data_IF_919158486127
#
_entry.id   IF_919158486127
#
_cell.length_a   1.000
_cell.length_b   1.000
_cell.length_c   1.000
_cell.angle_alpha   90.00
_cell.angle_beta   90.00
_cell.angle_gamma   90.00
#
_symmetry.space_group_name_H-M   'P 1'
#
loop_
_entity.id
_entity.type
_entity.pdbx_description
1 polymer ?
#
# COMPACT_ATOMS: atom_id res chain seq x y z
N UNK A 1 32.60 4.41 62.02
CA UNK A 1 32.77 5.85 61.62
C UNK A 1 33.02 5.78 60.29
N UNK A 2 31.87 6.91 60.29
CA UNK A 2 31.44 6.54 58.36
C UNK A 2 32.46 7.22 57.44
N UNK A 3 32.70 6.74 56.82
CA UNK A 3 33.63 6.81 55.39
C UNK A 3 32.98 7.53 54.35
N UNK A 4 32.79 8.98 54.36
CA UNK A 4 32.06 9.86 53.51
C UNK A 4 33.05 9.13 51.81
N UNK A 5 32.90 8.99 50.90
CA UNK A 5 33.19 8.44 49.58
C UNK A 5 32.59 10.06 48.88
N UNK A 6 33.37 11.46 48.96
CA UNK A 6 33.32 12.07 47.66
C UNK A 6 33.19 11.17 46.75
N UNK A 7 32.65 10.53 45.70
CA UNK A 7 32.78 10.69 44.70
C UNK A 7 32.63 11.90 43.32
N UNK A 8 33.86 12.40 43.34
CA UNK A 8 33.88 13.56 42.40
C UNK A 8 33.97 12.53 40.62
N UNK A 9 32.65 12.98 40.61
CA UNK A 9 31.97 13.07 39.28
C UNK A 9 33.26 13.66 38.13
N UNK A 10 34.40 12.99 37.56
CA UNK A 10 35.29 13.63 36.83
C UNK A 10 34.39 13.32 35.81
N UNK A 11 33.64 14.80 35.15
CA UNK A 11 32.75 15.05 34.10
C UNK A 11 33.58 14.51 32.83
N UNK A 12 33.56 13.81 31.95
CA UNK A 12 34.67 13.59 30.52
C UNK A 12 35.30 14.58 30.17
N UNK A 13 36.09 15.07 29.18
CA UNK A 13 36.47 16.26 28.70
C UNK A 13 35.33 16.63 27.54
N UNK A 14 34.90 15.71 27.08
CA UNK A 14 34.08 15.63 25.31
C UNK A 14 32.60 16.28 26.16
N UNK A 15 32.44 15.61 27.36
CA UNK A 15 30.83 16.41 28.01
C UNK A 15 31.12 17.85 27.61
N UNK A 16 32.10 18.13 28.84
CA UNK A 16 33.06 20.06 28.83
C UNK A 16 32.66 20.36 27.21
N UNK A 17 33.08 20.18 26.49
CA UNK A 17 33.25 20.10 24.99
C UNK A 17 31.89 20.48 24.27
N UNK A 18 30.88 19.67 24.75
CA UNK A 18 29.63 19.26 23.78
C UNK A 18 28.49 20.64 24.82
N UNK A 19 28.85 20.56 25.91
CA UNK A 19 28.09 21.74 26.66
C UNK A 19 28.97 23.21 26.35
N UNK A 20 29.46 23.67 25.94
CA UNK A 20 30.65 24.72 25.24
C UNK A 20 30.32 25.05 24.54
N UNK A 21 30.50 24.03 23.12
CA UNK A 21 28.54 23.69 21.86
C UNK A 21 27.77 24.05 22.14
N UNK A 22 26.94 23.54 23.21
CA UNK A 22 25.31 24.39 23.10
C UNK A 22 25.49 25.76 23.44
N UNK A 23 26.00 25.87 24.99
CA UNK A 23 26.19 27.07 24.82
C UNK A 23 26.32 28.13 24.00
N UNK A 24 27.25 27.76 23.15
CA UNK A 24 27.69 29.19 21.99
C UNK A 24 26.43 29.08 21.10
N UNK A 25 26.01 27.91 20.66
CA UNK A 25 24.57 27.53 19.65
C UNK A 25 23.93 28.42 20.48
N UNK A 26 23.23 27.93 21.71
CA UNK A 26 22.44 28.89 22.50
C UNK A 26 22.72 30.77 22.41
N UNK A 27 23.37 30.73 22.67
CA UNK A 27 24.16 32.24 23.02
C UNK A 27 23.66 33.19 21.10
N UNK A 28 24.30 32.26 19.89
CA UNK A 28 23.79 32.81 18.98
C UNK A 28 22.43 32.79 18.57
N UNK A 29 21.52 31.88 18.61
CA UNK A 29 20.33 31.69 18.72
C UNK A 29 19.71 33.00 19.59
N UNK A 30 20.07 33.22 20.91
CA UNK A 30 19.45 33.97 21.50
C UNK A 30 19.74 35.77 20.93
N UNK A 31 21.64 35.98 20.89
CA UNK A 31 21.85 37.01 19.95
C UNK A 31 20.91 37.41 18.64
N UNK A 32 20.37 35.95 18.09
CA UNK A 32 20.31 36.75 16.38
C UNK A 32 18.05 36.91 16.97
N UNK A 33 17.88 35.90 18.01
CA UNK A 33 16.34 36.46 18.22
C UNK A 33 16.20 37.61 18.58
N UNK A 34 17.22 38.37 19.58
CA UNK A 34 17.29 39.75 20.07
C UNK A 34 17.36 40.53 18.69
N UNK A 35 18.38 40.28 18.21
CA UNK A 35 18.75 40.93 16.27
C UNK A 35 17.01 40.93 15.61
N UNK A 36 16.28 39.67 15.58
CA UNK A 36 15.35 40.14 14.61
C UNK A 36 14.07 40.79 15.37
N UNK A 37 14.12 40.59 17.02
CA UNK A 37 13.09 41.34 17.22
C UNK A 37 13.35 43.36 16.94
N UNK A 38 14.71 43.60 17.09
CA UNK A 38 15.34 44.64 16.90
C UNK A 38 15.40 45.00 14.98
N UNK A 39 15.14 44.32 14.51
CA UNK A 39 15.21 44.19 13.03
C UNK A 39 13.60 44.08 12.42
N UNK A 40 12.61 43.57 13.18
CA UNK A 40 11.04 43.46 13.00
C UNK A 40 10.13 44.82 12.99
N UNK A 41 11.06 46.36 13.46
CA UNK A 41 10.66 47.72 14.07
C UNK A 41 10.70 48.36 12.22
N UNK A 42 11.39 47.92 11.33
CA UNK A 42 11.88 48.71 10.14
C UNK A 42 10.84 48.31 8.70
N UNK A 43 10.63 48.93 8.33
CA UNK A 43 9.16 48.83 6.88
C UNK A 43 10.11 47.42 6.14
N UNK A 44 10.95 47.21 5.50
CA UNK A 44 11.21 46.12 4.63
C UNK A 44 11.30 45.06 5.42
N UNK A 45 10.96 44.55 6.72
CA UNK A 45 10.32 43.37 7.58
C UNK A 45 9.25 42.91 6.92
N UNK A 46 8.36 43.58 6.50
CA UNK A 46 6.87 43.74 6.35
C UNK A 46 6.79 42.87 5.00
N UNK A 47 7.80 43.09 3.88
CA UNK A 47 7.69 43.15 2.74
C UNK A 47 8.27 41.51 2.71
N UNK A 48 9.26 41.33 3.68
CA UNK A 48 9.53 39.57 3.85
C UNK A 48 8.70 38.69 4.52
N UNK A 49 7.81 39.48 5.39
CA UNK A 49 6.83 38.96 6.41
C UNK A 49 5.79 37.96 4.93
N UNK A 50 5.27 39.33 4.11
CA UNK A 50 4.15 38.86 3.03
C UNK A 50 4.90 37.91 2.06
N UNK A 51 6.41 38.46 1.48
CA UNK A 51 6.77 37.06 0.54
C UNK A 51 6.74 35.74 1.28
N UNK A 52 6.82 35.82 2.70
CA UNK A 52 6.39 34.40 3.66
C UNK A 52 5.62 33.79 3.45
N UNK A 53 4.44 34.66 3.61
CA UNK A 53 2.77 34.61 3.52
C UNK A 53 2.40 34.07 2.05
N UNK A 54 3.26 34.73 1.03
CA UNK A 54 2.44 34.32 -0.46
C UNK A 54 2.98 33.08 -0.42
N UNK A 55 4.46 32.61 -0.40
CA UNK A 55 5.12 31.72 -0.86
C UNK A 55 4.46 30.00 -0.38
N UNK A 56 3.75 30.45 1.54
CA UNK A 56 3.45 29.48 2.37
C UNK A 56 2.19 29.53 1.62
N UNK A 57 1.07 30.23 1.34
CA UNK A 57 0.14 30.22 0.58
C UNK A 57 -0.19 29.43 -0.54
N UNK A 58 1.04 29.35 -1.40
CA UNK A 58 1.34 28.75 -3.14
C UNK A 58 1.71 27.68 -2.61
N UNK A 59 2.32 27.32 -1.39
CA UNK A 59 2.49 26.11 -1.34
C UNK A 59 1.59 24.90 -0.64
N UNK A 60 0.65 25.69 -0.09
CA UNK A 60 -0.80 24.75 0.31
C UNK A 60 -1.74 24.86 -0.62
N UNK A 61 -1.75 25.70 -1.36
CA UNK A 61 -2.69 26.08 -2.81
C UNK A 61 -2.30 24.58 -3.83
N UNK A 62 -0.91 24.41 -3.86
CA UNK A 62 -0.23 23.92 -4.61
C UNK A 62 -0.62 22.28 -3.93
N UNK A 63 -0.52 21.92 -2.78
CA UNK A 63 -0.48 20.41 -1.71
C UNK A 63 -2.53 20.11 -1.99
N UNK A 64 -3.08 21.24 -2.00
CA UNK A 64 -4.57 20.99 -2.11
C UNK A 64 -4.84 20.45 -3.60
N UNK A 65 -4.54 21.33 -4.57
CA UNK A 65 -4.36 20.82 -5.72
C UNK A 65 -3.73 19.35 -6.08
N UNK A 66 -2.65 18.97 -5.20
CA UNK A 66 -1.62 17.47 -5.53
C UNK A 66 -3.10 16.87 -4.55
N UNK A 67 -3.47 17.07 -3.63
CA UNK A 67 -4.29 16.16 -2.69
C UNK A 67 -6.12 15.92 -4.05
N UNK A 68 -6.35 17.02 -4.15
CA UNK A 68 -7.40 16.78 -5.30
C UNK A 68 -7.07 15.80 -6.01
N UNK A 69 -6.24 15.73 -6.77
CA UNK A 69 -6.30 14.48 -8.06
C UNK A 69 -5.67 12.97 -7.78
N UNK A 70 -5.16 12.95 -6.25
CA UNK A 70 -4.44 11.88 -5.61
C UNK A 70 -6.31 11.15 -5.36
N UNK A 71 -7.38 12.02 -5.04
CA UNK A 71 -8.56 11.84 -4.68
C UNK A 71 -9.36 11.18 -5.92
N UNK A 72 -9.36 12.30 -6.70
CA UNK A 72 -9.76 11.73 -8.03
C UNK A 72 -9.31 10.35 -8.79
N UNK A 73 -7.94 10.51 -8.37
CA UNK A 73 -7.29 8.99 -8.98
C UNK A 73 -8.03 7.55 -8.50
N UNK A 74 -7.56 8.13 -6.75
CA UNK A 74 -8.20 6.58 -5.82
C UNK A 74 -10.02 6.58 -6.39
N UNK A 75 -10.74 7.53 -6.60
CA UNK A 75 -12.03 7.38 -6.93
C UNK A 75 -12.70 6.68 -7.84
N UNK A 76 -11.54 6.73 -9.52
CA UNK A 76 -11.73 5.96 -10.47
C UNK A 76 -11.23 4.65 -10.45
N UNK A 77 -10.08 4.45 -9.51
CA UNK A 77 -9.45 3.31 -8.95
C UNK A 77 -10.28 1.96 -8.28
N UNK A 78 -11.61 3.22 -7.44
CA UNK A 78 -11.99 2.41 -6.65
C UNK A 78 -13.67 1.71 -7.73
N UNK A 79 -13.98 2.90 -8.56
CA UNK A 79 -14.48 2.41 -9.38
C UNK A 79 -14.36 1.24 -10.57
N UNK A 80 -13.41 0.71 -10.65
CA UNK A 80 -13.07 0.02 -11.88
C UNK A 80 -12.92 -1.14 -10.59
N UNK A 81 -12.66 -1.12 -10.01
CA UNK A 81 -12.06 -2.65 -8.99
C UNK A 81 -13.77 -2.97 -8.97
N UNK A 82 -14.40 -2.16 -8.29
CA UNK A 82 -16.34 -2.25 -8.13
C UNK A 82 -16.83 -3.04 -9.06
N UNK A 83 -16.46 -2.50 -10.70
CA UNK A 83 -16.95 -3.25 -11.95
C UNK A 83 -16.74 -4.34 -12.03
N UNK A 84 -15.11 -4.66 -11.75
CA UNK A 84 -14.53 -5.96 -11.93
C UNK A 84 -14.82 -6.67 -10.78
N UNK A 85 -15.33 -6.58 -9.52
CA UNK A 85 -15.84 -7.39 -8.56
C UNK A 85 -17.49 -7.71 -9.03
N UNK A 86 -18.54 -6.89 -9.54
CA UNK A 86 -19.62 -6.92 -9.98
C UNK A 86 -19.77 -8.11 -11.32
N UNK A 87 -18.77 -8.02 -11.61
CA UNK A 87 -18.49 -8.60 -13.41
C UNK A 87 -18.33 -10.34 -12.51
N UNK A 88 -17.16 -10.13 -11.47
CA UNK A 88 -17.20 -11.50 -11.09
C UNK A 88 -18.16 -12.30 -10.44
N UNK A 89 -19.27 -11.24 -9.18
CA UNK A 89 -20.43 -12.11 -8.72
C UNK A 89 -21.05 -12.18 -9.54
N UNK A 90 -21.66 -11.62 -11.07
CA UNK A 90 -22.17 -11.94 -11.72
C UNK A 90 -21.86 -13.09 -12.83
N UNK A 91 -21.18 -13.32 -12.86
CA UNK A 91 -20.18 -14.63 -13.37
C UNK A 91 -20.31 -15.86 -12.30
N UNK A 92 -20.63 -15.57 -11.00
CA UNK A 92 -20.10 -16.90 -10.17
C UNK A 92 -21.90 -17.11 -10.26
N UNK A 93 -22.93 -16.14 -10.06
CA UNK A 93 -24.26 -16.46 -9.85
C UNK A 93 -24.55 -17.39 -11.04
N UNK A 94 -24.52 -16.62 -12.69
CA UNK A 94 -24.76 -17.80 -13.36
C UNK A 94 -23.85 -18.59 -13.52
N UNK A 95 -22.79 -19.29 -12.97
CA UNK A 95 -21.94 -20.32 -13.45
C UNK A 95 -22.47 -21.31 -12.39
N UNK A 96 -22.47 -21.15 -10.84
CA UNK A 96 -22.92 -21.35 -9.43
C UNK A 96 -24.02 -22.92 -9.66
N UNK A 97 -25.04 -22.69 -10.35
CA UNK A 97 -26.05 -23.46 -10.71
C UNK A 97 -25.70 -24.36 -11.74
N UNK A 98 -24.82 -23.94 -12.72
CA UNK A 98 -24.43 -25.02 -13.49
C UNK A 98 -23.36 -26.23 -13.11
N UNK A 99 -22.23 -25.37 -12.24
CA UNK A 99 -20.96 -26.30 -11.55
C UNK A 99 -21.96 -26.84 -10.85
N UNK A 100 -23.13 -26.83 -9.83
CA UNK A 100 -23.71 -27.53 -8.94
C UNK A 100 -24.63 -28.73 -9.68
N UNK A 101 -25.50 -28.30 -10.69
CA UNK A 101 -26.20 -29.00 -11.15
C UNK A 101 -25.24 -30.41 -12.11
N UNK A 102 -23.79 -29.58 -12.69
CA UNK A 102 -22.82 -31.35 -13.01
C UNK A 102 -22.02 -31.90 -11.86
N UNK A 103 -22.18 -31.20 -10.75
CA UNK A 103 -21.83 -32.06 -9.91
C UNK A 103 -22.80 -32.99 -8.85
N UNK A 104 -23.91 -32.76 -9.09
CA UNK A 104 -24.80 -33.38 -9.00
C UNK A 104 -25.82 -34.58 -9.71
N UNK A 105 -24.96 -34.64 -11.04
CA UNK A 105 -25.83 -35.43 -11.97
C UNK A 105 -25.00 -36.65 -11.42
N UNK A 106 -25.89 -37.57 -11.74
CA UNK A 106 -25.56 -39.38 -11.27
C UNK A 106 -24.64 -39.84 -11.64
N UNK A 107 -23.89 -39.47 -12.83
CA UNK A 107 -22.56 -39.79 -13.56
C UNK A 107 -21.34 -38.72 -13.54
N UNK A 108 -21.87 -38.00 -12.42
CA UNK A 108 -20.40 -36.73 -12.31
C UNK A 108 -19.25 -37.64 -11.85
N UNK A 109 -18.97 -38.55 -11.32
CA UNK A 109 -18.34 -39.54 -10.60
C UNK A 109 -17.74 -40.53 -11.66
N UNK A 110 -18.41 -40.50 -13.07
CA UNK A 110 -18.02 -42.03 -13.93
C UNK A 110 -17.07 -41.15 -14.87
N UNK A 111 -15.82 -41.64 -14.90
CA UNK A 111 -14.88 -41.26 -15.25
C UNK A 111 -14.96 -41.31 -16.94
N UNK A 112 -14.75 -40.34 -17.69
CA UNK A 112 -15.15 -40.74 -19.51
C UNK A 112 -13.86 -41.46 -20.20
N UNK A 113 -14.60 -42.29 -21.00
CA UNK A 113 -13.91 -43.12 -21.92
C UNK A 113 -12.84 -42.34 -22.41
N UNK A 114 -11.31 -42.92 -22.24
CA UNK A 114 -10.31 -41.99 -22.73
C UNK A 114 -10.19 -41.75 -24.06
N UNK A 115 -11.39 -42.31 -25.45
CA UNK A 115 -10.62 -42.42 -26.24
C UNK A 115 -12.26 -41.17 -26.48
N UNK A 116 -13.35 -40.83 -26.22
CA UNK A 116 -14.50 -39.97 -25.94
C UNK A 116 -13.01 -38.34 -25.39
N UNK A 117 -12.69 -39.10 -24.45
CA UNK A 117 -11.88 -37.39 -23.91
C UNK A 117 -10.78 -37.11 -24.99
N UNK A 118 -9.85 -37.93 -25.71
CA UNK A 118 -8.87 -37.08 -26.31
C UNK A 118 -10.07 -36.75 -27.93
N UNK A 119 -10.73 -37.33 -28.04
CA UNK A 119 -11.96 -36.38 -29.17
C UNK A 119 -12.63 -35.26 -28.69
N UNK A 120 -12.66 -34.71 -27.55
CA UNK A 120 -13.10 -33.77 -26.95
C UNK A 120 -12.27 -32.75 -26.61
N UNK A 121 -11.11 -33.20 -26.11
CA UNK A 121 -9.67 -32.18 -26.21
C UNK A 121 -9.59 -31.94 -27.78
N UNK A 122 -9.92 -32.62 -28.49
CA UNK A 122 -8.71 -32.11 -30.08
C UNK A 122 -10.21 -31.10 -30.25
N UNK A 123 -11.58 -31.50 -30.39
CA UNK A 123 -12.58 -30.91 -30.54
C UNK A 123 -12.30 -28.52 -29.93
N UNK A 124 -11.88 -29.28 -28.71
CA UNK A 124 -11.83 -27.76 -27.89
C UNK A 124 -10.92 -26.68 -28.40
N UNK A 125 -9.57 -27.81 -28.83
CA UNK A 125 -8.09 -27.42 -29.36
C UNK A 125 -8.84 -26.54 -30.50
N UNK A 126 -9.37 -27.55 -31.44
CA UNK A 126 -9.62 -26.88 -32.75
C UNK A 126 -11.02 -25.37 -32.47
N UNK A 127 -11.68 -25.14 -31.70
CA UNK A 127 -12.47 -24.31 -31.24
C UNK A 127 -11.46 -22.96 -30.70
N UNK A 128 -10.30 -23.45 -30.02
CA UNK A 128 -9.41 -22.35 -29.85
C UNK A 128 -8.84 -21.82 -30.85
N UNK A 129 -8.47 -22.61 -31.87
CA UNK A 129 -7.61 -22.28 -33.37
C UNK A 129 -8.81 -21.15 -33.43
N UNK A 130 -10.10 -21.30 -34.08
CA UNK A 130 -10.66 -20.68 -34.43
C UNK A 130 -11.26 -19.29 -34.00
N UNK A 131 -11.44 -19.27 -32.36
CA UNK A 131 -11.77 -18.46 -31.73
C UNK A 131 -10.39 -17.84 -30.37
N UNK A 132 -9.38 -17.78 -30.53
CA UNK A 132 -8.49 -17.34 -29.66
C UNK A 132 -8.36 -16.39 -28.68
N UNK A 133 -9.36 -15.86 -28.91
CA UNK A 133 -9.80 -14.62 -27.90
C UNK A 133 -10.82 -15.25 -26.79
N UNK A 134 -11.52 -16.01 -27.19
CA UNK A 134 -12.09 -16.95 -26.19
C UNK A 134 -11.87 -18.11 -25.21
N UNK A 135 -10.20 -18.65 -25.70
CA UNK A 135 -9.94 -19.12 -24.66
C UNK A 135 -9.16 -18.49 -23.63
N UNK A 136 -8.97 -17.29 -24.10
CA UNK A 136 -7.43 -16.81 -22.92
C UNK A 136 -7.76 -16.44 -21.55
N UNK A 137 -8.55 -17.32 -20.78
CA UNK A 137 -8.51 -17.44 -19.28
C UNK A 137 -7.22 -18.07 -19.08
N UNK A 138 -7.21 -17.93 -17.69
CA UNK A 138 -6.09 -18.85 -16.73
C UNK A 138 -6.26 -20.39 -16.78
N UNK A 139 -5.26 -20.83 -17.19
CA UNK A 139 -5.28 -22.17 -17.52
C UNK A 139 -6.22 -22.88 -16.35
N UNK A 140 -7.26 -23.86 -16.74
CA UNK A 140 -7.91 -24.23 -15.56
C UNK A 140 -6.48 -25.44 -14.91
N UNK A 141 -6.85 -25.32 -13.57
CA UNK A 141 -6.01 -26.69 -13.52
C UNK A 141 -6.55 -27.94 -13.33
N UNK A 142 -5.69 -28.95 -13.58
CA UNK A 142 -5.81 -29.85 -14.24
C UNK A 142 -7.51 -30.40 -12.89
N UNK A 143 -8.14 -31.25 -13.25
CA UNK A 143 -9.53 -31.87 -12.45
C UNK A 143 -8.60 -32.46 -12.07
N UNK A 144 -7.99 -32.75 -10.42
CA UNK A 144 -7.44 -33.60 -9.38
C UNK A 144 -8.83 -34.27 -9.16
N UNK A 145 -8.37 -35.59 -9.24
CA UNK A 145 -8.45 -37.03 -9.16
C UNK A 145 -8.89 -36.81 -7.42
N UNK A 146 -10.04 -36.71 -6.80
CA UNK A 146 -10.35 -36.59 -5.70
C UNK A 146 -9.67 -37.62 -4.71
N UNK A 147 -9.22 -36.97 -3.81
CA UNK A 147 -8.78 -37.22 -2.43
C UNK A 147 -8.39 -36.15 -1.39
N UNK A 148 -9.00 -35.62 -0.58
CA UNK A 148 -9.34 -34.81 0.80
C UNK A 148 -8.19 -35.04 1.92
N UNK A 149 -6.28 -34.46 1.77
CA UNK A 149 -5.40 -34.51 3.13
C UNK A 149 -6.12 -33.37 3.90
N UNK A 150 -6.69 -33.24 4.88
CA UNK A 150 -6.93 -31.95 5.76
C UNK A 150 -5.34 -31.69 6.32
N UNK A 151 -4.74 -31.03 5.87
CA UNK A 151 -3.90 -30.59 6.91
C UNK A 151 -3.97 -29.71 8.11
N UNK A 152 -4.64 -29.94 9.11
CA UNK A 152 -4.49 -29.22 9.96
C UNK A 152 -3.08 -28.63 10.39
N UNK A 153 -3.59 -27.21 10.35
CA UNK A 153 -2.52 -26.06 10.72
C UNK A 153 -2.78 -25.71 12.19
N UNK A 154 -2.92 -26.13 13.11
CA UNK A 154 -1.84 -25.41 14.09
C UNK A 154 -1.62 -23.93 14.57
N UNK A 155 -2.23 -23.15 14.71
CA UNK A 155 -1.20 -21.85 15.63
C UNK A 155 -1.14 -21.92 16.31
N UNK A 156 0.52 -22.19 16.61
CA UNK A 156 1.88 -21.74 17.92
C UNK A 156 1.61 -20.35 18.17
#
# INVERSE_FOLDING_TARGET
MIQMFPGRTLIPGWVKIVAVVLAIIAAVALAAHQWDRLWSWLPWSDERRLERVIDQRDRLAAEAVAQAAHIEVLTAQARRVETVHRQVIELRDLTDPVIHEARSAPDASTPLDPDRADRLREHDRRLCELAPGACAGPAAAPAGSGDPALSDRDPG
#
